data_IF_948025003602
#
_entry.id   IF_948025003602
#
_cell.length_a   1.000
_cell.length_b   1.000
_cell.length_c   1.000
_cell.angle_alpha   90.00
_cell.angle_beta   90.00
_cell.angle_gamma   90.00
#
_symmetry.space_group_name_H-M   'P 1'
#
loop_
_entity.id
_entity.type
_entity.pdbx_description
1 polymer ?
#
# COMPACT_ATOMS: atom_id res chain seq x y z
N UNK A 1 24.79 -13.31 17.68
CA UNK A 1 24.37 -13.06 16.23
C UNK A 1 23.16 -12.55 15.75
N UNK A 2 23.76 -11.51 14.98
CA UNK A 2 22.34 -10.78 15.05
C UNK A 2 21.83 -11.96 13.47
N UNK A 3 20.60 -11.69 13.60
CA UNK A 3 19.48 -12.85 12.88
C UNK A 3 18.84 -11.51 11.72
N UNK A 4 19.18 -12.12 10.11
CA UNK A 4 18.73 -10.83 9.15
C UNK A 4 17.93 -12.03 8.57
N UNK A 5 16.53 -11.54 8.29
CA UNK A 5 15.52 -11.69 7.19
C UNK A 5 15.09 -10.38 6.48
N UNK A 6 15.88 -10.80 4.72
CA UNK A 6 15.53 -9.40 3.84
C UNK A 6 14.29 -10.24 3.21
N UNK A 7 13.29 -9.21 2.72
CA UNK A 7 12.05 -9.10 1.51
C UNK A 7 11.99 -8.61 0.90
N UNK A 8 11.97 -9.52 -0.70
CA UNK A 8 12.01 -8.35 -1.44
C UNK A 8 10.56 -7.98 -1.52
N UNK A 9 10.14 -7.90 -2.95
CA UNK A 9 9.26 -6.37 -4.15
C UNK A 9 8.47 -7.72 -3.13
N UNK A 10 7.08 -6.65 -2.90
CA UNK A 10 5.89 -7.32 -2.58
C UNK A 10 4.30 -6.53 -3.08
N UNK A 11 4.64 -5.53 -4.15
CA UNK A 11 3.70 -5.29 -4.52
C UNK A 11 2.15 -5.08 -4.41
N UNK A 12 1.93 -5.05 -3.06
CA UNK A 12 0.79 -4.65 -2.78
C UNK A 12 0.03 -6.42 -2.44
N UNK A 13 0.83 -7.31 -2.38
CA UNK A 13 0.55 -8.74 -1.64
C UNK A 13 0.63 -9.08 -0.64
N UNK A 14 -0.13 -8.82 0.18
CA UNK A 14 -0.13 -8.48 1.96
C UNK A 14 -0.37 -10.42 2.28
N UNK A 15 -0.69 -11.03 1.76
CA UNK A 15 -1.20 -12.17 1.71
C UNK A 15 0.12 -13.05 1.61
N UNK A 16 1.00 -13.01 0.92
CA UNK A 16 2.22 -13.04 0.77
C UNK A 16 3.22 -13.03 1.34
N UNK A 17 2.60 -11.44 2.02
CA UNK A 17 3.90 -11.07 2.94
C UNK A 17 3.56 -11.67 4.13
N UNK A 18 2.53 -11.68 4.70
CA UNK A 18 2.49 -12.45 5.76
C UNK A 18 2.85 -13.64 5.93
N UNK A 19 2.39 -14.53 4.89
CA UNK A 19 3.19 -16.11 4.89
C UNK A 19 4.45 -16.07 5.44
N UNK A 20 5.09 -15.10 4.26
CA UNK A 20 6.77 -14.92 4.47
C UNK A 20 6.85 -14.74 5.84
N UNK A 21 6.67 -13.41 6.53
CA UNK A 21 6.69 -12.96 7.96
C UNK A 21 6.45 -14.18 8.99
N UNK A 22 5.06 -14.66 8.96
CA UNK A 22 4.92 -15.80 9.82
C UNK A 22 6.03 -16.86 9.94
N UNK A 23 6.08 -17.65 8.51
CA UNK A 23 7.23 -18.51 8.23
C UNK A 23 8.68 -18.31 8.52
N UNK A 24 8.82 -17.21 8.96
CA UNK A 24 10.58 -16.20 9.10
C UNK A 24 10.65 -16.62 10.71
N UNK A 25 8.91 -16.07 11.59
CA UNK A 25 8.92 -15.86 13.02
C UNK A 25 9.15 -14.55 13.06
N UNK A 26 9.00 -13.68 12.01
CA UNK A 26 8.96 -12.27 12.31
C UNK A 26 7.65 -11.69 13.57
N UNK A 27 6.54 -12.68 12.80
CA UNK A 27 5.16 -12.53 13.32
C UNK A 27 5.07 -13.40 13.71
N UNK A 28 3.84 -13.45 15.02
CA UNK A 28 2.88 -14.70 15.31
C UNK A 28 1.54 -14.95 14.57
N UNK A 29 0.46 -15.45 14.55
CA UNK A 29 -0.60 -15.86 14.33
C UNK A 29 -1.51 -14.55 14.49
N UNK A 30 -0.98 -13.66 15.26
CA UNK A 30 -2.10 -12.74 15.66
C UNK A 30 -1.52 -11.05 14.41
N UNK A 31 -0.34 -11.68 14.04
CA UNK A 31 -0.07 -10.76 13.68
C UNK A 31 0.77 -9.48 14.22
N UNK A 32 1.45 -9.88 15.47
CA UNK A 32 2.06 -9.41 16.26
C UNK A 32 3.80 -9.55 16.21
N UNK A 33 4.90 -8.32 16.37
CA UNK A 33 6.19 -9.02 16.45
C UNK A 33 6.62 -9.95 17.20
N UNK A 34 6.90 -11.51 16.84
CA UNK A 34 7.76 -12.70 17.78
C UNK A 34 9.00 -12.35 17.37
N UNK A 35 9.41 -11.31 16.66
CA UNK A 35 10.80 -11.52 15.71
C UNK A 35 12.48 -11.18 16.96
N UNK A 36 11.75 -11.04 18.24
CA UNK A 36 12.84 -10.76 19.21
C UNK A 36 13.63 -9.98 18.71
N UNK A 37 14.99 -9.82 18.65
CA UNK A 37 15.99 -9.22 18.44
C UNK A 37 16.56 -9.05 17.05
N UNK A 38 15.84 -9.39 15.76
CA UNK A 38 15.66 -9.96 14.85
C UNK A 38 15.73 -8.90 13.71
N UNK A 39 16.56 -8.41 12.81
CA UNK A 39 16.23 -7.57 11.60
C UNK A 39 15.70 -7.97 10.65
N UNK A 40 14.48 -7.29 10.63
CA UNK A 40 13.78 -7.41 9.51
C UNK A 40 14.22 -6.57 8.17
N UNK A 41 14.62 -6.31 7.09
CA UNK A 41 14.80 -6.07 5.77
C UNK A 41 13.49 -6.05 4.61
N UNK A 42 12.75 -4.75 4.30
CA UNK A 42 12.15 -5.24 3.53
C UNK A 42 12.55 -4.31 2.47
N UNK A 43 13.26 -4.56 1.28
CA UNK A 43 13.77 -4.49 0.34
C UNK A 43 13.09 -3.09 -0.95
N UNK A 44 12.08 -2.72 -0.40
CA UNK A 44 11.32 -1.28 -1.18
C UNK A 44 10.33 -2.23 -2.27
N UNK A 45 9.80 -1.66 -3.22
CA UNK A 45 8.50 -1.71 -3.81
C UNK A 45 7.90 -2.65 -2.86
N UNK A 46 7.37 -2.28 -2.52
CA UNK A 46 6.23 -2.35 -1.16
C UNK A 46 4.43 -2.17 -1.91
N UNK A 47 4.03 -1.10 -2.55
CA UNK A 47 3.07 -0.85 -3.43
C UNK A 47 3.39 -0.93 -5.11
N UNK A 48 2.08 -0.44 -5.02
CA UNK A 48 1.93 -0.43 -7.06
C UNK A 48 1.65 -2.14 -7.09
N UNK A 49 0.99 -2.48 -8.33
CA UNK A 49 0.62 -3.73 -9.11
C UNK A 49 -0.42 -4.33 -8.32
N UNK A 50 -0.41 -4.70 -7.31
CA UNK A 50 -1.32 -5.56 -6.28
C UNK A 50 -1.92 -4.63 -5.53
N UNK A 51 -3.41 -5.17 -4.64
CA UNK A 51 -4.54 -4.58 -4.14
C UNK A 51 -4.27 -3.87 -3.39
N UNK A 52 -3.32 -4.54 -2.32
CA UNK A 52 -3.26 -4.42 -0.78
C UNK A 52 -2.20 -3.67 -0.15
N UNK A 53 -1.31 -2.53 -0.67
CA UNK A 53 -0.56 -1.95 -0.29
C UNK A 53 -0.52 -1.04 0.84
N UNK A 54 -2.23 -0.65 1.02
CA UNK A 54 -2.27 0.33 2.61
C UNK A 54 -1.93 -1.10 3.49
N UNK A 55 -2.85 -1.98 3.89
CA UNK A 55 -2.69 -2.69 4.79
C UNK A 55 -1.08 -3.42 4.78
N UNK A 56 0.37 -3.85 3.86
CA UNK A 56 1.32 -3.47 4.16
C UNK A 56 2.19 -2.79 4.63
N UNK A 57 1.71 -1.28 4.40
CA UNK A 57 2.27 -0.27 5.20
C UNK A 57 1.76 -0.03 6.84
N UNK A 58 0.67 -0.24 6.30
CA UNK A 58 -0.28 -0.46 8.02
C UNK A 58 0.61 -1.44 9.20
N UNK A 59 0.94 -2.35 8.55
CA UNK A 59 1.68 -3.83 8.91
C UNK A 59 2.94 -3.30 9.32
N UNK A 60 4.25 -3.04 7.98
CA UNK A 60 5.09 -2.39 8.33
C UNK A 60 5.48 -1.30 9.43
N UNK A 61 4.45 -0.45 9.61
CA UNK A 61 4.38 0.93 10.34
C UNK A 61 3.99 0.84 12.16
N UNK A 62 3.63 -0.55 12.01
CA UNK A 62 3.58 -1.47 13.32
C UNK A 62 4.38 -2.14 13.65
N UNK A 63 4.74 -2.57 13.46
CA UNK A 63 5.89 -3.71 13.21
C UNK A 63 7.05 -2.71 13.70
N UNK A 64 7.38 -1.99 13.29
CA UNK A 64 8.40 -1.16 13.53
C UNK A 64 8.75 -0.88 14.69
N UNK A 65 7.49 -0.48 15.71
CA UNK A 65 7.18 -0.05 16.87
C UNK A 65 7.46 -0.98 17.95
N UNK A 66 7.10 -2.40 17.33
CA UNK A 66 7.25 -3.91 17.93
C UNK A 66 8.62 -3.93 18.24
N UNK A 67 8.91 -4.18 16.73
CA UNK A 67 10.10 -4.31 16.57
C UNK A 67 11.37 -4.01 17.76
N UNK A 68 11.33 -2.61 17.60
CA UNK A 68 12.18 -1.24 18.79
C UNK A 68 12.35 -1.97 20.12
N UNK A 69 10.42 -2.43 20.59
CA UNK A 69 10.49 -2.38 22.18
C UNK A 69 10.63 -4.20 22.49
N UNK A 70 11.13 -4.65 21.33
CA UNK A 70 11.64 -6.20 21.51
C UNK A 70 12.70 -5.91 21.02
N UNK A 71 13.71 -4.98 20.95
CA UNK A 71 15.50 -5.33 20.80
C UNK A 71 15.63 -5.61 19.21
N UNK A 72 15.01 -5.80 18.20
CA UNK A 72 14.41 -6.31 16.90
C UNK A 72 14.61 -4.48 16.22
N UNK A 73 14.64 -5.03 14.68
CA UNK A 73 14.69 -3.54 13.90
C UNK A 73 13.81 -3.90 12.61
N UNK A 74 12.53 -3.03 12.03
CA UNK A 74 12.43 -2.92 10.74
C UNK A 74 12.72 -2.08 9.95
N UNK A 75 13.72 -2.19 8.84
CA UNK A 75 14.04 -1.40 7.58
C UNK A 75 13.59 -1.68 6.86
N UNK A 76 12.53 -0.89 6.47
CA UNK A 76 11.84 -0.60 5.31
C UNK A 76 12.26 0.29 4.13
N UNK A 77 12.90 -0.47 3.39
CA UNK A 77 13.44 0.45 2.13
C UNK A 77 12.79 1.51 1.60
N UNK A 78 13.53 2.44 0.69
CA UNK A 78 12.43 3.20 -0.44
C UNK A 78 13.16 2.06 -1.85
N UNK A 79 11.81 1.77 -2.46
CA UNK A 79 12.03 1.32 -3.64
C UNK A 79 11.60 2.53 -4.81
N UNK A 80 11.59 2.50 -5.79
CA UNK A 80 11.28 3.57 -6.71
C UNK A 80 9.77 3.52 -7.02
N UNK A 81 8.84 2.48 -6.44
CA UNK A 81 7.62 2.39 -6.99
C UNK A 81 6.99 3.25 -5.49
N UNK A 82 7.86 3.73 -4.16
CA UNK A 82 7.27 4.60 -3.71
C UNK A 82 7.78 5.87 -3.61
N UNK A 83 9.07 5.93 -4.06
CA UNK A 83 9.24 7.50 -4.57
C UNK A 83 8.32 7.92 -5.56
N UNK A 84 7.92 7.10 -6.69
CA UNK A 84 7.00 7.51 -8.02
C UNK A 84 5.40 7.92 -7.14
N UNK A 85 5.08 6.90 -6.16
CA UNK A 85 3.65 7.61 -5.21
C UNK A 85 3.85 8.46 -4.71
N UNK A 86 4.77 9.09 -4.14
CA UNK A 86 5.00 10.48 -3.22
C UNK A 86 5.30 11.29 -4.16
N UNK A 87 5.57 11.18 -5.28
CA UNK A 87 5.66 12.57 -6.41
C UNK A 87 4.65 12.52 -7.23
N UNK A 88 3.87 11.72 -7.54
CA UNK A 88 2.47 10.99 -8.12
C UNK A 88 2.69 10.79 -9.88
N UNK A 89 3.98 10.38 -10.33
CA UNK A 89 4.23 9.67 -11.70
C UNK A 89 3.85 8.50 -11.81
N UNK A 90 3.10 7.89 -10.41
CA UNK A 90 3.48 6.27 -10.48
C UNK A 90 1.83 6.01 -11.52
N UNK A 91 0.62 7.06 -11.54
CA UNK A 91 -0.21 7.54 -12.28
C UNK A 91 0.00 7.78 -13.86
N UNK A 92 1.18 8.12 -15.05
CA UNK A 92 1.44 8.07 -16.00
C UNK A 92 2.11 6.62 -16.18
N UNK A 93 1.88 5.51 -15.66
CA UNK A 93 2.45 3.78 -15.95
C UNK A 93 1.34 3.20 -15.99
N UNK A 94 0.91 2.75 -17.05
CA UNK A 94 0.27 1.66 -16.88
C UNK A 94 0.66 0.68 -15.88
N UNK A 95 -0.63 -0.19 -15.39
CA UNK A 95 -1.08 -1.48 -14.54
C UNK A 95 0.08 -1.54 -13.33
N UNK A 96 0.17 0.30 -12.56
CA UNK A 96 0.87 0.65 -11.46
C UNK A 96 -0.05 0.83 -10.48
N UNK A 97 -1.13 1.83 -10.22
CA UNK A 97 -1.63 2.18 -9.89
C UNK A 97 -2.93 1.62 -9.44
N UNK A 98 -3.19 0.31 -9.06
CA UNK A 98 -4.55 -0.50 -8.91
C UNK A 98 -5.69 0.16 -8.70
N UNK A 99 -7.00 -0.07 -9.58
CA UNK A 99 -8.31 0.98 -9.07
C UNK A 99 -8.56 0.42 -7.32
N UNK A 100 -8.06 -0.92 -6.51
CA UNK A 100 -8.16 -0.86 -5.43
C UNK A 100 -7.35 -0.57 -4.49
N UNK A 101 -6.15 -0.25 -4.94
CA UNK A 101 -4.53 0.47 -4.28
C UNK A 101 -5.29 2.04 -4.63
N UNK A 102 -5.63 2.49 -5.46
CA UNK A 102 -6.07 3.99 -5.79
C UNK A 102 -7.38 4.18 -4.85
N UNK A 103 -8.72 3.47 -4.70
CA UNK A 103 -9.73 3.45 -3.81
C UNK A 103 -8.94 3.88 -2.09
N UNK A 104 -8.00 2.41 -1.82
CA UNK A 104 -7.56 2.31 -0.52
C UNK A 104 -7.08 3.76 -0.14
N UNK A 105 -6.30 4.57 -1.01
CA UNK A 105 -5.30 5.67 -0.57
C UNK A 105 -6.49 6.83 -0.78
N UNK A 106 -7.77 7.47 -1.10
CA UNK A 106 -8.55 7.91 -0.79
C UNK A 106 -9.18 8.44 0.28
N UNK A 107 -9.50 9.85 0.38
CA UNK A 107 -10.08 10.38 2.04
C UNK A 107 -11.86 9.06 1.79
N UNK A 108 -12.22 8.50 3.08
CA UNK A 108 -13.29 8.49 2.72
C UNK A 108 -14.83 8.54 2.19
N UNK A 109 -14.79 9.78 2.61
CA UNK A 109 -15.84 10.65 2.02
C UNK A 109 -15.49 11.03 0.85
N UNK A 110 -14.50 11.25 0.40
CA UNK A 110 -14.77 11.70 -1.84
C UNK A 110 -14.94 10.64 -1.96
N UNK A 111 -13.76 9.42 -1.63
CA UNK A 111 -14.24 7.94 -2.37
C UNK A 111 -16.01 7.58 -2.59
N UNK A 112 -16.72 7.68 -0.73
CA UNK A 112 -17.88 7.31 -1.22
C UNK A 112 -19.24 8.80 -1.80
N UNK A 113 -18.90 9.69 -2.21
CA UNK A 113 -19.19 10.71 -3.20
C UNK A 113 -19.31 10.05 -4.53
N UNK A 114 -17.71 9.48 -4.77
CA UNK A 114 -17.73 9.35 -6.29
C UNK A 114 -18.23 7.91 -6.32
N UNK A 115 -18.57 7.12 -5.34
CA UNK A 115 -19.57 5.96 -5.57
C UNK A 115 -21.00 5.83 -5.68
N UNK A 116 -21.76 7.46 -5.05
CA UNK A 116 -22.66 7.47 -5.40
C UNK A 116 -23.09 7.86 -5.99
N UNK A 117 -22.13 9.19 -6.67
CA UNK A 117 -22.14 9.69 -8.68
C UNK A 117 -22.31 8.76 -9.71
N UNK A 118 -21.40 7.38 -9.35
CA UNK A 118 -21.40 6.18 -10.28
C UNK A 118 -22.82 5.41 -9.86
N UNK A 119 -23.12 5.35 -8.67
CA UNK A 119 -24.65 4.48 -8.80
C UNK A 119 -25.79 5.49 -9.22
N UNK A 120 -25.74 6.53 -8.88
CA UNK A 120 -27.04 6.96 -9.98
C UNK A 120 -26.97 7.36 -11.10
N UNK A 121 -25.62 7.18 -11.60
CA UNK A 121 -25.64 7.69 -12.87
C UNK A 121 -25.91 6.10 -13.88
N UNK A 122 -25.62 5.06 -13.04
CA UNK A 122 -25.89 3.19 -13.74
C UNK A 122 -27.42 3.39 -13.45
N UNK A 123 -28.08 3.82 -12.30
CA UNK A 123 -29.63 3.81 -12.23
C UNK A 123 -30.66 4.07 -13.22
N UNK A 124 -29.64 5.23 -13.68
CA UNK A 124 -30.17 5.70 -14.81
C UNK A 124 -30.69 5.06 -16.75
N UNK A 125 -29.29 4.15 -16.57
CA UNK A 125 -29.24 3.61 -17.54
C UNK A 125 -29.64 2.04 -18.25
N UNK A 126 -30.70 1.56 -16.73
CA UNK A 126 -31.11 0.02 -16.90
C UNK A 126 -30.21 -1.02 -17.53
N UNK A 127 -29.13 -0.94 -17.40
CA UNK A 127 -27.96 -2.09 -17.51
C UNK A 127 -27.70 -3.03 -16.10
N UNK A 128 -28.31 -4.30 -16.67
CA UNK A 128 -27.86 -5.36 -15.84
C UNK A 128 -26.44 -5.68 -16.33
N UNK A 129 -25.56 -5.08 -15.66
CA UNK A 129 -24.02 -5.73 -15.85
C UNK A 129 -23.52 -5.84 -14.26
N UNK A 130 -23.35 -7.07 -14.16
CA UNK A 130 -22.01 -7.08 -12.75
C UNK A 130 -21.39 -5.76 -12.32
N UNK A 131 -21.71 -5.39 -10.96
CA UNK A 131 -21.78 -3.71 -10.56
C UNK A 131 -20.40 -3.57 -10.22
N UNK A 132 -19.75 -4.67 -9.75
CA UNK A 132 -18.39 -5.05 -9.80
C UNK A 132 -17.44 -4.65 -10.65
N UNK A 133 -17.44 -5.03 -11.85
CA UNK A 133 -16.94 -4.50 -13.04
C UNK A 133 -17.02 -3.14 -13.46
N UNK A 134 -18.16 -2.99 -13.55
CA UNK A 134 -18.60 -1.06 -13.75
C UNK A 134 -17.73 -0.35 -12.84
N UNK A 135 -17.47 -0.60 -11.61
CA UNK A 135 -16.88 0.16 -10.91
C UNK A 135 -15.64 0.56 -10.78
N UNK A 136 -14.74 -1.28 -11.05
CA UNK A 136 -13.56 -1.43 -11.12
C UNK A 136 -13.49 -0.22 -12.44
N UNK A 137 -14.15 -0.48 -13.72
CA UNK A 137 -13.76 0.54 -15.13
C UNK A 137 -13.76 1.64 -14.40
N UNK A 138 -14.57 2.18 -13.49
CA UNK A 138 -15.07 3.55 -13.27
C UNK A 138 -13.86 4.50 -12.34
N UNK A 139 -13.12 3.66 -11.90
CA UNK A 139 -12.19 3.99 -10.55
C UNK A 139 -10.46 3.68 -11.94
N UNK A 140 -10.71 3.14 -12.71
CA UNK A 140 -9.69 2.73 -13.89
C UNK A 140 -9.91 4.08 -14.69
N UNK A 141 -10.61 4.52 -15.33
CA UNK A 141 -11.11 6.02 -15.84
C UNK A 141 -10.60 7.52 -14.92
N UNK A 142 -10.98 7.45 -13.47
CA UNK A 142 -10.95 8.72 -12.64
C UNK A 142 -8.60 8.08 -12.82
N UNK A 143 -8.36 7.06 -12.05
CA UNK A 143 -6.59 7.10 -12.60
C UNK A 143 -6.37 7.84 -13.63
N UNK A 144 -7.22 7.51 -14.47
CA UNK A 144 -6.30 7.94 -16.25
C UNK A 144 -6.67 9.51 -16.20
N UNK A 145 -7.72 9.84 -15.92
CA UNK A 145 -8.52 11.30 -16.81
C UNK A 145 -8.57 12.28 -15.10
N UNK A 146 -8.67 11.88 -14.05
CA UNK A 146 -9.44 12.82 -13.13
C UNK A 146 -7.81 13.22 -12.30
N UNK A 147 -7.52 14.27 -12.99
CA UNK A 147 -6.39 15.23 -11.91
C UNK A 147 -6.79 15.44 -10.73
N UNK A 148 -7.84 16.02 -10.03
CA UNK A 148 -8.21 16.30 -8.67
C UNK A 148 -8.26 14.91 -7.58
N UNK A 149 -8.66 13.25 -8.37
CA UNK A 149 -8.81 12.29 -7.77
C UNK A 149 -7.36 11.89 -7.51
N UNK A 150 -6.44 11.95 -8.45
CA UNK A 150 -5.30 11.95 -8.31
C UNK A 150 -4.38 12.92 -7.47
N UNK A 151 -5.09 13.97 -6.83
CA UNK A 151 -4.08 14.78 -6.30
C UNK A 151 -4.75 14.53 -4.91
N UNK A 152 -6.16 14.03 -4.59
CA UNK A 152 -6.77 13.46 -3.12
C UNK A 152 -6.21 11.96 -3.03
N UNK A 153 -5.55 11.43 -3.64
CA UNK A 153 -4.97 10.53 -3.59
C UNK A 153 -3.86 10.85 -3.11
N UNK A 154 -3.23 11.18 -3.38
CA UNK A 154 -1.88 11.74 -2.98
C UNK A 154 -1.15 12.54 -1.96
N UNK A 155 -2.52 13.46 -1.86
CA UNK A 155 -2.50 13.95 -0.21
C UNK A 155 -2.42 13.27 0.81
N UNK A 156 -3.51 12.54 0.74
CA UNK A 156 -4.00 11.08 1.50
C UNK A 156 -2.49 10.64 2.09
N UNK A 157 -2.12 9.92 0.83
CA UNK A 157 -1.31 9.25 1.07
C UNK A 157 0.11 9.95 1.23
N UNK A 158 0.57 11.07 1.13
CA UNK A 158 1.64 11.60 1.41
C UNK A 158 1.70 11.91 3.07
N UNK A 159 0.35 12.74 3.52
CA UNK A 159 -0.45 13.01 5.03
C UNK A 159 0.25 12.15 6.15
N UNK A 160 0.24 10.94 5.62
CA UNK A 160 0.33 10.06 6.55
C UNK A 160 1.30 8.99 5.94
N UNK A 161 1.49 7.76 4.62
CA UNK A 161 2.34 7.23 4.32
C UNK A 161 3.60 7.86 4.06
N UNK A 162 3.43 8.34 3.25
CA UNK A 162 4.56 9.93 2.46
C UNK A 162 5.65 10.01 3.42
N UNK A 163 5.22 10.86 4.38
CA UNK A 163 5.55 11.51 5.81
C UNK A 163 6.79 9.96 6.69
N UNK A 164 5.94 8.62 6.73
CA UNK A 164 6.52 7.85 7.44
C UNK A 164 7.91 7.21 6.36
N UNK A 165 7.31 7.35 5.12
CA UNK A 165 8.32 6.18 4.08
C UNK A 165 9.58 7.68 3.76
N UNK A 166 9.54 9.09 4.03
CA UNK A 166 10.64 9.85 3.59
C UNK A 166 11.36 9.63 5.08
N UNK A 167 11.47 8.91 5.99
CA UNK A 167 12.29 8.90 7.07
C UNK A 167 13.05 7.92 7.09
N UNK A 168 12.84 6.80 6.37
CA UNK A 168 13.68 5.30 5.77
C UNK A 168 15.11 5.61 4.48
N UNK A 169 15.61 4.65 4.57
CA UNK A 169 16.84 4.89 3.95
C UNK A 169 16.81 4.06 2.42
N UNK A 170 17.10 4.60 1.21
CA UNK A 170 17.33 3.60 0.17
C UNK A 170 17.94 2.90 -0.12
N UNK A 171 19.27 2.96 1.30
CA UNK A 171 20.54 1.52 1.49
C UNK A 171 20.44 1.49 2.66
N UNK A 172 20.74 0.15 2.90
CA UNK A 172 21.14 0.13 4.77
C UNK A 172 22.27 -0.52 4.73
N UNK A 173 23.00 -0.37 5.80
CA UNK A 173 24.53 -1.16 6.24
C UNK A 173 24.39 -2.09 7.69
N UNK A 174 23.97 -2.98 7.90
CA UNK A 174 23.63 -3.66 8.94
C UNK A 174 25.07 -4.63 9.42
#
# INVERSE_FOLDING_TARGET
MVKIVAVGDIHGDYKNFVIILKGTGIIDENLNWAGGKIHLVQNGDVMDRGPDARKVFDLLMRLEKEAEKAGGMVHALIGNHEFMNIVGISFDYPDYVTPEQFVSFLPDKYREKKEQEFNEKASEKNHSSNENNGLNKYWTQLIRNDRVARQKYKDFFNNKYGKWIRKHNTVIKI
#
